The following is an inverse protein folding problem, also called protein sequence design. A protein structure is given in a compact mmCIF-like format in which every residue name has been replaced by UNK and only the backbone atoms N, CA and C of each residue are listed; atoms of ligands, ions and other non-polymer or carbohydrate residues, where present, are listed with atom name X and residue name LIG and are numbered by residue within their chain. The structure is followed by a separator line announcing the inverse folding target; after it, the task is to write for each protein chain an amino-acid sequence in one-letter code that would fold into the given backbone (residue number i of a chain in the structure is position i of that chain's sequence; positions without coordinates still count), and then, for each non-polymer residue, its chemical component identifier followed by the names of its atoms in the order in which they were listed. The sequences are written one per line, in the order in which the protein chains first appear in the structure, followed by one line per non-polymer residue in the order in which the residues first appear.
data_IF_182114783516
#
_entry.id   IF_182114783516
#
_cell.length_a   1.000
_cell.length_b   1.000
_cell.length_c   1.000
_cell.angle_alpha   90.00
_cell.angle_beta   90.00
_cell.angle_gamma   90.00
#
_symmetry.space_group_name_H-M   'P 1'
#
loop_
_entity.id
_entity.type
_entity.pdbx_description
1 polymer ?
#
# COMPACT_ATOMS: atom_id res chain seq x y z
N UNK A 1 -7.70 8.54 -9.99
CA UNK A 1 -6.42 8.51 -8.47
C UNK A 1 -5.60 9.19 -8.38
N UNK A 2 -4.64 9.94 -7.59
CA UNK A 2 -3.34 10.54 -7.86
C UNK A 2 -2.39 10.17 -7.20
N UNK A 3 -1.28 9.74 -7.59
CA UNK A 3 0.01 9.42 -6.67
C UNK A 3 0.17 10.59 -5.18
N UNK A 4 0.40 9.51 -4.49
CA UNK A 4 0.53 10.10 -2.63
C UNK A 4 2.08 9.81 -2.48
N UNK A 5 2.57 10.61 -1.55
CA UNK A 5 3.65 10.35 -0.84
C UNK A 5 3.66 10.65 0.86
N UNK A 6 4.40 10.07 1.48
CA UNK A 6 4.76 10.51 3.30
C UNK A 6 4.46 12.03 2.97
N UNK A 7 4.43 12.96 3.84
CA UNK A 7 4.93 14.07 3.89
C UNK A 7 6.54 14.10 5.04
N UNK A 8 6.36 13.02 5.50
CA UNK A 8 8.00 12.79 5.83
C UNK A 8 8.08 11.05 5.87
N UNK A 9 9.40 11.51 5.21
CA UNK A 9 10.11 10.23 4.73
C UNK A 9 10.51 8.68 5.97
N UNK A 10 10.21 9.41 6.93
CA UNK A 10 10.21 8.17 8.22
C UNK A 10 9.13 7.84 8.45
N UNK A 11 7.99 8.26 7.76
CA UNK A 11 6.21 8.12 8.79
C UNK A 11 5.68 7.40 7.61
N UNK A 12 4.77 6.46 7.91
CA UNK A 12 4.12 5.34 7.17
C UNK A 12 3.53 6.36 6.42
N UNK A 13 2.89 6.35 4.72
CA UNK A 13 1.71 6.17 4.03
C UNK A 13 0.17 6.06 4.52
N UNK A 14 -0.13 6.18 5.49
CA UNK A 14 -1.54 6.19 5.70
C UNK A 14 -2.70 6.21 5.16
N UNK A 15 -3.59 5.33 4.97
CA UNK A 15 -4.64 5.07 3.88
C UNK A 15 -5.70 4.86 4.31
N UNK A 16 -6.79 5.36 5.00
CA UNK A 16 -8.18 4.73 5.35
C UNK A 16 -9.26 5.18 4.51
N UNK A 17 -10.33 4.18 4.74
CA UNK A 17 -11.28 4.15 4.00
C UNK A 17 -12.85 3.48 5.02
N UNK A 18 -13.79 3.96 4.37
CA UNK A 18 -14.78 2.60 4.58
C UNK A 18 -15.45 2.26 3.76
N UNK A 19 -15.26 1.15 3.84
CA UNK A 19 -16.63 0.45 2.03
C UNK A 19 -18.25 0.78 2.44
N UNK A 20 -18.44 1.28 1.22
CA UNK A 20 -20.18 1.08 1.59
C UNK A 20 -20.76 -0.25 0.81
N UNK A 21 -21.64 -0.88 1.48
CA UNK A 21 -22.30 -0.89 2.68
C UNK A 21 -20.86 -1.58 3.53
N UNK A 22 -20.75 -0.87 5.24
CA UNK A 22 -19.67 -0.99 5.82
C UNK A 22 -19.18 -2.36 6.09
N UNK A 23 -20.14 -3.41 5.59
CA UNK A 23 -19.53 -4.81 5.85
C UNK A 23 -18.99 -5.71 4.18
N UNK A 24 -19.17 -4.53 2.97
CA UNK A 24 -18.93 -4.97 1.34
C UNK A 24 -17.25 -5.84 1.88
N UNK A 25 -17.17 -7.00 1.17
CA UNK A 25 -15.82 -7.12 0.71
C UNK A 25 -15.19 -6.61 -0.14
N UNK A 26 -14.19 -6.80 -0.08
CA UNK A 26 -13.30 -5.56 -1.26
C UNK A 26 -11.85 -6.75 -1.46
N UNK A 27 -11.31 -6.25 -2.85
CA UNK A 27 -10.31 -6.74 -3.47
C UNK A 27 -9.63 -5.11 -3.64
N UNK A 28 -7.84 -5.29 -3.07
CA UNK A 28 -7.10 -3.93 -3.72
C UNK A 28 -6.24 -4.72 -4.52
N UNK A 29 -5.95 -3.38 -5.27
CA UNK A 29 -4.56 -3.21 -5.71
C UNK A 29 -4.03 -1.97 -5.34
N UNK A 30 -2.95 -2.26 -5.24
CA UNK A 30 -1.83 -0.78 -4.78
C UNK A 30 -0.74 -1.06 -6.16
N UNK A 31 -0.58 0.12 -6.38
CA UNK A 31 0.44 0.13 -7.55
C UNK A 31 1.76 0.95 -7.41
N UNK A 32 2.86 0.28 -7.28
CA UNK A 32 3.81 0.90 -7.11
C UNK A 32 4.83 0.82 -8.28
N UNK A 33 5.43 2.02 -7.85
CA UNK A 33 7.06 2.70 -8.91
C UNK A 33 7.80 3.30 -8.01
N UNK A 34 8.92 3.45 -7.90
CA UNK A 34 10.04 3.70 -7.76
C UNK A 34 10.56 5.17 -8.58
N UNK A 35 9.91 6.52 -8.60
CA UNK A 35 9.85 7.39 -9.45
C UNK A 35 10.95 8.80 -8.79
N UNK A 36 11.86 8.57 -7.97
CA UNK A 36 12.94 9.25 -7.01
C UNK A 36 14.33 8.57 -8.10
N UNK A 37 15.02 9.74 -8.23
CA UNK A 37 16.87 8.75 -8.93
C UNK A 37 17.18 8.52 -7.29
N UNK A 38 17.13 7.62 -6.95
CA UNK A 38 17.85 7.36 -5.76
C UNK A 38 19.39 6.83 -6.01
N UNK A 39 20.79 6.99 -5.47
CA UNK A 39 21.48 6.91 -5.03
C UNK A 39 21.94 5.23 -5.49
N UNK A 40 23.15 4.65 -6.00
CA UNK A 40 23.70 3.12 -6.24
C UNK A 40 23.08 2.33 -5.08
N UNK A 41 23.43 3.08 -4.15
CA UNK A 41 23.53 2.74 -2.21
C UNK A 41 22.44 2.61 -1.72
N UNK A 42 21.40 3.43 -2.18
CA UNK A 42 20.36 3.54 -1.52
C UNK A 42 18.86 2.79 -2.55
N UNK A 43 18.32 1.98 -1.48
CA UNK A 43 16.92 2.05 -2.14
C UNK A 43 15.65 1.97 -1.04
N UNK A 44 14.63 2.20 -1.21
CA UNK A 44 13.47 2.51 -0.60
C UNK A 44 12.96 1.32 -0.68
N UNK A 45 12.55 0.60 0.60
CA UNK A 45 11.87 -0.87 1.55
C UNK A 45 11.01 0.07 2.58
N UNK A 46 9.37 -0.78 2.55
CA UNK A 46 8.79 -0.85 3.34
C UNK A 46 7.80 -1.73 3.28
N UNK A 47 6.94 -1.65 4.99
CA UNK A 47 5.88 -2.93 4.98
C UNK A 47 5.13 -2.04 4.42
N UNK A 48 3.80 -3.30 3.75
CA UNK A 48 2.41 -2.75 3.30
C UNK A 48 1.81 -3.54 4.45
N UNK A 49 0.88 -2.86 4.92
CA UNK A 49 0.35 -3.57 5.96
C UNK A 49 -1.55 -3.10 5.59
N UNK A 50 -2.19 -4.09 5.59
CA UNK A 50 -3.59 -3.87 5.47
C UNK A 50 -4.07 -4.61 7.21
N UNK A 51 -4.58 -3.98 8.06
CA UNK A 51 -4.75 -4.78 9.18
C UNK A 51 -5.93 -5.76 9.23
N UNK A 52 -5.22 -7.16 9.66
CA UNK A 52 -6.08 -8.53 9.82
C UNK A 52 -6.31 -9.17 8.58
N UNK A 53 -5.68 -8.68 7.48
CA UNK A 53 -6.17 -9.02 5.63
C UNK A 53 -5.17 -9.36 5.13
N UNK A 54 -3.79 -8.66 4.73
CA UNK A 54 -2.87 -8.33 3.94
C UNK A 54 -1.68 -7.75 4.62
N UNK A 55 -0.59 -8.42 4.61
CA UNK A 55 0.97 -8.11 5.18
C UNK A 55 1.94 -8.35 4.14
N UNK A 56 2.74 -7.42 3.56
CA UNK A 56 3.79 -7.77 2.61
C UNK A 56 5.06 -7.08 3.57
N UNK A 57 6.17 -7.84 3.67
CA UNK A 57 7.09 -7.19 4.35
C UNK A 57 8.26 -6.97 3.64
N UNK A 58 9.04 -5.86 4.09
CA UNK A 58 10.37 -5.37 3.12
C UNK A 58 10.42 -5.44 1.32
N UNK A 59 9.22 -4.71 1.27
CA UNK A 59 8.62 -4.67 -0.22
C UNK A 59 9.80 -3.05 -0.96
N UNK A 60 9.90 -3.27 -1.98
CA UNK A 60 10.88 -2.78 -2.91
C UNK A 60 10.25 -2.30 -4.19
N UNK A 61 9.91 -0.81 -4.37
CA UNK A 61 9.50 -0.91 -5.91
C UNK A 61 9.91 -0.49 -6.73
N UNK A 62 10.22 -1.43 -7.95
CA UNK A 62 11.26 -1.36 -9.00
C UNK A 62 11.03 0.11 -9.54
N UNK A 63 12.59 0.89 -9.65
CA UNK A 63 12.74 1.80 -10.99
C UNK A 63 11.75 2.15 -12.03
N UNK A 64 10.98 2.93 -12.48
CA UNK A 64 10.32 3.38 -13.35
C UNK A 64 9.63 1.90 -14.06
N UNK A 65 9.06 1.47 -13.38
CA UNK A 65 8.14 0.48 -13.58
C UNK A 65 6.96 -0.29 -13.13
N UNK A 66 6.06 -0.20 -13.02
CA UNK A 66 4.59 -0.53 -12.56
C UNK A 66 5.01 -1.95 -11.85
N UNK A 67 4.26 -2.10 -10.88
CA UNK A 67 4.36 -2.98 -9.69
C UNK A 67 3.09 -3.20 -8.87
N UNK A 68 2.29 -4.27 -8.91
CA UNK A 68 1.15 -4.39 -8.59
C UNK A 68 0.76 -5.42 -7.51
N UNK A 69 0.99 -5.07 -6.13
CA UNK A 69 0.41 -5.66 -5.08
C UNK A 69 -1.12 -5.94 -4.69
N UNK A 70 -1.89 -6.93 -4.72
CA UNK A 70 -3.12 -7.48 -4.85
C UNK A 70 -3.58 -8.78 -4.01
N UNK A 71 -4.71 -8.42 -3.59
CA UNK A 71 -5.14 -9.19 -2.35
C UNK A 71 -6.16 -10.27 -3.59
N UNK A 72 -4.93 -11.83 -3.07
CA UNK A 72 -5.58 -12.89 -3.96
C UNK A 72 -6.82 -13.04 -3.32
N UNK A 73 -7.92 -13.05 -2.69
CA UNK A 73 -9.11 -12.94 -2.37
C UNK A 73 -10.29 -11.95 -1.84
N UNK A 74 -11.04 -12.35 -1.43
CA UNK A 74 -11.85 -10.68 -1.33
C UNK A 74 -11.64 -10.70 0.68
N UNK A 75 -11.17 -9.32 0.96
CA UNK A 75 -11.20 -9.02 2.71
C UNK A 75 -12.37 -8.16 2.94
N UNK A 76 -12.52 -8.41 4.69
CA UNK A 76 -13.37 -7.51 4.69
C UNK A 76 -12.51 -6.70 5.77
N UNK A 77 -12.82 -5.40 6.01
CA UNK A 77 -12.14 -4.37 6.91
C UNK A 77 -13.01 -4.48 8.27
N UNK A 78 -12.39 -4.06 9.40
CA UNK A 78 -12.85 -4.02 10.74
C UNK A 78 -13.85 -3.06 10.81
N UNK A 79 -14.66 -2.92 11.88
CA UNK A 79 -15.45 -1.82 12.03
C UNK A 79 -15.03 -0.30 12.07
N UNK A 80 -13.51 -0.45 12.37
CA UNK A 80 -12.93 0.86 12.38
C UNK A 80 -13.00 1.37 11.02
N UNK A 81 -12.75 0.46 9.67
CA UNK A 81 -12.47 0.39 8.45
C UNK A 81 -11.51 0.01 7.86
N UNK A 82 -10.98 0.14 6.59
CA UNK A 82 -9.55 -0.36 5.87
C UNK A 82 -8.44 0.62 6.33
N UNK A 83 -7.93 0.40 6.96
CA UNK A 83 -6.41 0.76 7.64
C UNK A 83 -4.89 0.05 7.69
#
# INVERSE_FOLDING_TARGET
MSAATPKNASEPLLVTWTPKPYNAEVYLYMHFAEIEALEANQTREFDVILKGNFNHSGFSPPKLELYTLYTAGAVQCDSEGCN
#
